data_IF_864272208435
#
_entry.id   IF_864272208435
#
_cell.length_a   1.000
_cell.length_b   1.000
_cell.length_c   1.000
_cell.angle_alpha   90.00
_cell.angle_beta   90.00
_cell.angle_gamma   90.00
#
_symmetry.space_group_name_H-M   'P 1'
#
loop_
_entity.id
_entity.type
_entity.pdbx_description
1 polymer ?
#
# COMPACT_ATOMS: atom_id res chain seq x y z
N UNK A 1 -24.04 7.19 -3.37
CA UNK A 1 -25.50 6.58 -4.28
C UNK A 1 -26.17 5.37 -3.59
N UNK A 2 -25.31 4.02 -3.33
CA UNK A 2 -26.07 3.07 -2.42
C UNK A 2 -25.97 4.05 -1.22
N UNK A 3 -25.09 4.55 -0.65
CA UNK A 3 -25.00 4.96 0.80
C UNK A 3 -27.01 5.43 1.25
N UNK A 4 -27.01 6.81 0.19
CA UNK A 4 -28.73 7.14 0.49
C UNK A 4 -29.69 6.13 0.27
N UNK A 5 -29.55 4.84 -0.85
CA UNK A 5 -30.72 3.79 -0.69
C UNK A 5 -30.63 2.79 0.96
N UNK A 6 -29.23 2.24 1.24
CA UNK A 6 -28.88 1.90 2.34
C UNK A 6 -29.35 2.58 3.74
N UNK A 7 -29.38 4.08 3.52
CA UNK A 7 -29.30 4.99 4.73
C UNK A 7 -27.96 4.81 5.75
N UNK A 8 -26.74 4.87 5.08
CA UNK A 8 -25.39 4.99 5.32
C UNK A 8 -24.94 6.30 5.55
N UNK A 9 -24.36 6.60 6.82
CA UNK A 9 -23.53 8.29 6.89
C UNK A 9 -22.56 8.04 5.78
N UNK A 10 -21.52 6.87 5.36
CA UNK A 10 -20.47 7.18 5.08
C UNK A 10 -20.03 5.83 3.69
N UNK A 11 -19.87 5.48 2.98
CA UNK A 11 -19.29 4.56 2.38
C UNK A 11 -18.62 3.36 3.57
N UNK A 12 -18.86 2.88 3.74
CA UNK A 12 -18.32 1.35 4.49
C UNK A 12 -17.35 0.62 4.19
N UNK A 13 -16.58 0.35 3.10
CA UNK A 13 -15.84 0.17 2.17
C UNK A 13 -14.83 1.17 1.62
N UNK A 14 -14.16 1.91 2.53
CA UNK A 14 -13.59 2.26 1.39
C UNK A 14 -11.89 2.16 1.50
N UNK A 15 -10.76 2.12 0.57
CA UNK A 15 -9.59 1.49 0.51
C UNK A 15 -8.64 2.25 1.50
N UNK A 16 -9.40 3.66 1.48
CA UNK A 16 -8.53 5.03 2.52
C UNK A 16 -8.39 4.31 3.78
N UNK A 17 -7.00 4.53 4.25
CA UNK A 17 -7.05 3.90 6.24
C UNK A 17 -7.94 5.26 6.59
N UNK A 18 -8.94 4.67 6.93
CA UNK A 18 -9.68 5.54 8.43
C UNK A 18 -9.34 4.97 9.53
N UNK A 19 -8.53 5.48 10.22
CA UNK A 19 -8.40 4.92 11.73
C UNK A 19 -10.35 4.93 12.48
N UNK A 20 -11.21 5.31 12.01
CA UNK A 20 -12.41 5.25 12.64
C UNK A 20 -13.17 4.17 12.27
N UNK A 21 -12.34 3.10 11.36
CA UNK A 21 -12.79 2.13 10.54
C UNK A 21 -12.04 0.85 10.99
N UNK A 22 -10.70 1.17 11.69
CA UNK A 22 -10.10 0.20 12.49
C UNK A 22 -10.62 -0.86 13.33
N UNK A 23 -10.71 -2.26 12.74
CA UNK A 23 -11.05 -3.55 13.18
C UNK A 23 -9.90 -3.94 13.96
N UNK A 24 -9.95 -4.26 15.86
CA UNK A 24 -8.66 -4.49 16.01
C UNK A 24 -9.09 -6.07 16.30
N UNK A 25 -8.43 -7.17 14.64
CA UNK A 25 -8.39 -8.45 14.80
C UNK A 25 -7.34 -8.99 16.11
N UNK A 26 -7.96 -10.27 16.50
CA UNK A 26 -6.38 -11.11 17.03
C UNK A 26 -4.88 -10.97 16.52
N UNK A 27 -5.18 -11.11 15.31
CA UNK A 27 -3.76 -10.70 14.47
C UNK A 27 -3.29 -9.22 15.66
N UNK A 28 -3.81 -8.31 14.60
CA UNK A 28 -3.97 -6.79 14.95
C UNK A 28 -3.57 -6.67 16.66
N UNK A 29 -4.23 -7.31 17.27
CA UNK A 29 -4.15 -7.13 18.83
C UNK A 29 -2.63 -7.87 19.66
N UNK A 30 -2.24 -9.32 18.88
CA UNK A 30 -0.94 -9.75 18.99
C UNK A 30 -0.02 -8.97 18.48
N UNK A 31 0.02 -8.43 17.02
CA UNK A 31 1.01 -7.82 16.58
C UNK A 31 1.54 -6.07 17.64
N UNK A 32 0.41 -5.74 18.34
CA UNK A 32 0.52 -4.80 18.85
C UNK A 32 1.10 -4.95 20.50
N UNK A 33 0.78 -6.03 21.01
CA UNK A 33 1.36 -6.39 22.12
C UNK A 33 3.28 -6.96 22.27
N UNK A 34 3.02 -7.34 20.57
CA UNK A 34 4.82 -7.15 20.31
C UNK A 34 5.38 -6.17 19.89
N UNK A 35 5.00 -4.92 19.92
CA UNK A 35 5.34 -3.47 19.08
C UNK A 35 5.26 -3.18 20.67
N UNK A 36 4.74 -3.17 22.25
CA UNK A 36 4.65 -2.39 23.15
C UNK A 36 5.75 -3.15 23.90
N UNK A 37 5.89 -4.69 24.03
CA UNK A 37 6.67 -5.76 24.60
C UNK A 37 8.09 -4.78 24.06
N UNK A 38 8.71 -4.46 22.41
CA UNK A 38 9.72 -4.31 22.29
C UNK A 38 10.26 -2.56 22.29
N UNK A 39 9.25 -2.14 22.23
CA UNK A 39 8.86 -0.78 22.77
C UNK A 39 9.65 -0.24 24.57
N UNK A 40 9.14 -1.26 25.35
CA UNK A 40 9.97 -1.25 26.64
C UNK A 40 11.46 -1.75 26.49
N UNK A 41 11.60 -2.55 25.82
CA UNK A 41 13.13 -3.32 25.53
C UNK A 41 13.66 -1.72 25.43
N UNK A 42 13.30 -1.03 24.85
CA UNK A 42 13.62 0.26 24.00
C UNK A 42 15.41 -0.07 23.13
N UNK A 43 15.57 -0.97 22.69
CA UNK A 43 16.94 -2.01 21.82
C UNK A 43 16.13 -2.65 20.57
N UNK A 44 17.02 -3.10 19.85
CA UNK A 44 17.12 -3.74 18.52
C UNK A 44 15.86 -3.29 17.37
N UNK A 45 15.67 -4.52 16.73
CA UNK A 45 14.51 -4.47 15.91
C UNK A 45 13.76 -5.01 16.43
N UNK A 46 12.27 -4.99 16.03
CA UNK A 46 11.09 -5.18 16.04
C UNK A 46 10.77 -5.64 14.39
N UNK A 47 10.59 -6.31 13.97
CA UNK A 47 10.21 -7.10 12.57
C UNK A 47 8.64 -7.43 12.24
N UNK A 48 7.59 -6.71 11.59
CA UNK A 48 6.43 -6.75 11.79
C UNK A 48 6.14 -7.20 9.98
N UNK A 49 5.78 -8.54 9.30
CA UNK A 49 5.53 -9.05 8.19
C UNK A 49 4.29 -9.43 8.43
N UNK A 50 3.04 -9.18 7.05
CA UNK A 50 1.96 -9.50 6.67
C UNK A 50 1.43 -8.87 5.36
N UNK A 51 0.64 -9.58 5.05
CA UNK A 51 -0.16 -10.27 3.06
C UNK A 51 -0.17 -8.14 2.97
N UNK A 52 -0.40 -8.09 1.42
CA UNK A 52 -1.08 -6.95 0.93
C UNK A 52 -2.20 -6.30 1.51
N UNK A 53 -1.90 -5.36 1.78
CA UNK A 53 -3.56 -4.61 2.60
C UNK A 53 -4.56 -5.85 3.70
N UNK A 54 -2.91 -6.50 4.56
CA UNK A 54 -3.38 -6.79 5.85
C UNK A 54 -3.99 -6.22 6.78
N UNK A 55 -3.53 -4.73 7.05
CA UNK A 55 -3.78 -3.54 7.87
C UNK A 55 -2.56 -3.06 8.63
N UNK A 56 -1.20 -3.72 8.02
CA UNK A 56 -0.02 -3.08 8.89
C UNK A 56 0.42 -2.13 8.70
N UNK A 57 0.17 -0.87 7.83
CA UNK A 57 0.02 0.89 7.78
C UNK A 57 -0.96 1.35 9.08
N UNK A 58 -1.88 0.75 9.19
CA UNK A 58 -3.06 1.04 10.35
C UNK A 58 -2.42 0.73 11.67
N UNK A 59 -1.90 -0.24 12.02
CA UNK A 59 -1.10 -0.55 13.37
C UNK A 59 -0.14 0.32 13.00
N UNK A 60 0.78 0.96 12.65
CA UNK A 60 2.14 1.62 12.62
C UNK A 60 1.14 3.06 12.96
N UNK A 61 0.06 3.42 12.18
CA UNK A 61 -0.52 4.53 12.74
C UNK A 61 -0.69 4.84 14.18
N UNK A 62 -1.71 3.18 14.47
CA UNK A 62 -2.25 3.37 15.45
C UNK A 62 -1.35 3.38 16.97
N UNK A 63 -0.23 2.93 16.91
CA UNK A 63 0.95 2.94 17.08
C UNK A 63 1.74 4.53 17.49
N UNK A 64 1.51 5.39 16.58
CA UNK A 64 1.90 6.58 16.50
C UNK A 64 1.10 7.52 17.06
N UNK A 65 -0.48 7.15 17.32
CA UNK A 65 -1.05 7.70 18.02
C UNK A 65 -0.66 7.48 19.66
N UNK A 66 -0.82 6.90 20.19
CA UNK A 66 -0.41 5.89 20.89
C UNK A 66 0.70 6.35 21.82
N UNK A 67 1.64 7.07 21.38
CA UNK A 67 2.86 7.16 21.57
C UNK A 67 2.90 8.59 22.38
N UNK A 68 3.27 8.57 23.78
CA UNK A 68 3.64 10.05 24.84
C UNK A 68 4.31 10.42 23.64
N UNK A 69 4.30 11.99 22.75
CA UNK A 69 5.29 12.63 22.64
C UNK A 69 6.13 13.12 23.85
N UNK A 70 5.95 13.18 25.04
CA UNK A 70 7.23 13.76 26.34
C UNK A 70 8.14 12.43 26.14
N UNK A 71 7.75 11.16 25.53
CA UNK A 71 8.78 10.40 25.82
C UNK A 71 9.63 9.46 24.74
N UNK A 72 8.72 9.89 23.79
CA UNK A 72 9.08 9.34 22.04
C UNK A 72 9.43 10.53 21.39
N UNK A 73 10.77 10.28 20.38
CA UNK A 73 10.71 11.00 18.97
C UNK A 73 10.50 10.15 17.91
N UNK A 74 9.17 9.88 17.63
CA UNK A 74 8.96 8.92 16.49
C UNK A 74 9.42 10.07 14.79
N UNK A 75 9.97 8.74 14.24
CA UNK A 75 10.42 9.17 12.90
C UNK A 75 9.33 8.17 11.83
N UNK A 76 8.85 8.46 10.89
CA UNK A 76 8.05 7.21 10.05
C UNK A 76 8.60 7.89 8.56
N UNK A 77 9.11 6.23 8.12
CA UNK A 77 9.70 6.17 6.30
C UNK A 77 8.85 5.27 5.88
N UNK A 78 8.53 5.79 4.69
CA UNK A 78 8.02 5.08 3.81
C UNK A 78 8.80 4.35 2.75
N UNK A 79 9.78 3.59 2.64
CA UNK A 79 10.35 2.48 1.54
C UNK A 79 9.61 2.80 0.29
N UNK A 80 10.36 3.23 -0.82
CA UNK A 80 10.28 3.21 -1.93
C UNK A 80 11.43 2.73 -2.15
N UNK A 81 11.74 2.45 -3.63
CA UNK A 81 12.91 1.68 -3.58
C UNK A 81 14.17 2.97 -3.52
N UNK A 82 14.91 2.21 -2.68
CA UNK A 82 15.50 3.96 -1.72
C UNK A 82 17.19 3.00 -1.74
N UNK A 83 18.25 3.87 -2.02
CA UNK A 83 19.32 3.66 -2.40
C UNK A 83 20.30 3.78 -0.69
N UNK A 84 21.10 3.02 -0.24
CA UNK A 84 21.51 3.25 0.55
C UNK A 84 22.53 4.47 0.77
N UNK A 85 22.67 5.42 0.10
CA UNK A 85 23.32 7.10 0.00
C UNK A 85 21.88 7.87 0.47
N UNK A 86 20.66 7.09 0.13
CA UNK A 86 19.54 8.34 0.79
C UNK A 86 19.11 7.82 1.96
N UNK A 87 19.29 6.38 2.53
CA UNK A 87 18.52 5.96 3.56
C UNK A 87 18.98 6.92 4.98
N UNK A 88 20.24 7.31 4.89
CA UNK A 88 20.40 8.18 5.97
C UNK A 88 19.98 9.55 5.84
N UNK A 89 20.03 9.92 4.78
CA UNK A 89 19.70 11.64 4.54
C UNK A 89 18.14 11.23 4.85
N UNK A 90 17.16 10.00 4.42
CA UNK A 90 15.63 10.10 4.99
C UNK A 90 15.49 10.17 6.00
N UNK A 91 16.49 9.20 7.19
CA UNK A 91 16.20 8.67 8.74
C UNK A 91 16.92 10.47 8.86
N UNK A 92 17.41 10.83 8.71
CA UNK A 92 17.80 12.74 9.29
C UNK A 92 16.79 13.77 9.28
N UNK A 93 16.28 14.05 7.31
CA UNK A 93 14.38 14.14 7.60
C UNK A 93 13.65 14.43 7.80
N UNK A 94 13.57 12.55 8.62
CA UNK A 94 12.26 12.19 9.12
C UNK A 94 12.46 12.47 10.72
N UNK A 95 13.34 12.90 10.94
CA UNK A 95 13.35 13.52 12.43
C UNK A 95 13.74 15.15 12.58
N UNK A 96 13.71 15.27 11.31
CA UNK A 96 13.58 17.25 11.06
C UNK A 96 15.19 17.47 10.87
N UNK A 97 16.25 16.93 10.88
CA UNK A 97 17.45 17.38 11.22
C UNK A 97 17.67 17.44 9.36
N UNK A 98 18.50 19.11 9.36
CA UNK A 98 18.50 20.00 8.51
C UNK A 98 20.29 18.68 7.41
N UNK A 99 20.12 18.30 6.66
CA UNK A 99 20.96 17.44 6.22
C UNK A 99 21.37 17.73 4.55
N UNK A 100 20.78 19.16 3.74
CA UNK A 100 21.15 19.16 2.53
C UNK A 100 22.28 19.16 1.76
N UNK A 101 23.24 19.60 2.93
CA UNK A 101 24.92 19.91 2.30
C UNK A 101 25.74 18.94 3.27
N UNK A 102 25.40 17.87 3.98
CA UNK A 102 26.13 16.89 4.80
C UNK A 102 26.54 15.95 3.65
N UNK A 103 28.02 15.67 4.11
CA UNK A 103 28.10 14.09 3.23
C UNK A 103 27.76 12.87 4.55
N UNK A 104 28.15 11.57 3.81
CA UNK A 104 28.04 10.50 5.21
C UNK A 104 28.39 10.73 6.44
N UNK A 105 29.36 11.39 6.44
CA UNK A 105 30.34 11.72 7.90
C UNK A 105 29.43 12.60 8.39
N UNK A 106 29.31 13.57 7.66
CA UNK A 106 28.44 14.57 8.35
C UNK A 106 26.86 13.96 9.30
N UNK A 107 26.22 13.62 8.05
CA UNK A 107 24.95 13.07 8.27
C UNK A 107 24.66 12.11 9.49
N UNK A 108 25.88 11.19 10.18
CA UNK A 108 26.33 9.95 11.19
C UNK A 108 26.10 11.13 12.35
N UNK A 109 27.12 11.91 12.05
CA UNK A 109 27.53 12.53 12.91
C UNK A 109 26.33 13.74 13.54
N UNK A 110 25.57 14.16 12.80
CA UNK A 110 24.09 14.75 13.15
C UNK A 110 23.43 14.37 13.81
N UNK A 111 23.32 12.71 13.16
CA UNK A 111 22.08 11.90 13.82
C UNK A 111 23.02 11.42 15.37
N UNK A 112 24.11 10.95 15.52
CA UNK A 112 24.31 10.78 16.47
C UNK A 112 24.09 11.84 17.91
N UNK A 113 24.53 13.18 17.16
CA UNK A 113 24.19 14.20 18.40
C UNK A 113 22.78 14.46 18.77
N UNK A 114 22.06 14.09 17.74
CA UNK A 114 20.42 14.17 17.80
C UNK A 114 20.17 12.67 18.92
N UNK A 115 20.41 11.87 18.47
CA UNK A 115 20.15 10.69 19.55
C UNK A 115 20.53 10.85 20.97
N UNK A 116 21.97 11.16 21.12
CA UNK A 116 22.39 11.81 22.32
C UNK A 116 21.67 12.47 23.12
N UNK A 117 21.30 14.05 22.39
CA UNK A 117 20.42 14.88 23.01
C UNK A 117 19.12 13.87 23.50
N UNK A 118 18.43 13.63 22.21
CA UNK A 118 16.92 13.16 22.68
C UNK A 118 17.23 12.04 23.67
N UNK A 119 18.01 11.06 23.73
CA UNK A 119 18.14 10.51 25.16
C UNK A 119 18.98 11.03 26.31
N UNK A 120 19.54 12.36 26.67
CA UNK A 120 19.44 12.97 27.63
C UNK A 120 18.56 13.90 28.19
N UNK A 121 17.86 14.24 26.92
CA UNK A 121 16.01 14.69 27.29
C UNK A 121 15.19 13.76 28.07
N UNK A 122 15.97 12.52 27.80
CA UNK A 122 14.83 11.12 28.48
C UNK A 122 13.67 10.71 27.98
N UNK A 123 13.91 10.92 26.21
CA UNK A 123 13.17 10.39 25.55
C UNK A 123 13.80 9.63 24.85
N UNK A 124 12.78 8.58 24.05
CA UNK A 124 14.01 7.51 22.89
C UNK A 124 13.34 7.96 21.72
N UNK A 125 14.26 7.51 20.76
CA UNK A 125 13.94 7.86 19.16
C UNK A 125 13.80 6.46 18.76
N UNK A 126 12.65 6.43 17.72
CA UNK A 126 11.71 5.47 17.29
C UNK A 126 12.03 5.96 15.70
N UNK A 127 12.42 4.79 14.68
CA UNK A 127 12.52 4.48 13.51
C UNK A 127 11.90 3.87 12.76
N UNK A 128 10.84 4.05 12.34
CA UNK A 128 9.72 3.29 11.41
C UNK A 128 9.84 3.10 9.90
N UNK A 129 10.17 2.04 9.76
CA UNK A 129 10.19 1.93 8.18
C UNK A 129 8.97 0.87 7.96
N UNK A 130 8.19 1.57 6.92
CA UNK A 130 7.19 1.17 6.16
C UNK A 130 7.42 0.81 4.92
N UNK A 131 7.10 -0.71 4.08
CA UNK A 131 7.06 -1.22 3.01
C UNK A 131 8.88 -1.58 2.62
N UNK A 132 9.62 -2.45 3.67
CA UNK A 132 10.32 -2.81 4.28
C UNK A 132 11.02 -3.91 3.42
N UNK A 133 10.23 -4.55 2.62
CA UNK A 133 10.83 -5.36 1.05
C UNK A 133 11.17 -4.43 0.33
N UNK A 134 10.98 -3.04 0.30
CA UNK A 134 11.77 -2.57 -0.59
C UNK A 134 13.16 -2.18 -0.41
N UNK A 135 13.93 -2.02 0.48
CA UNK A 135 15.48 -1.74 0.92
C UNK A 135 16.02 -2.81 0.40
N UNK A 136 17.31 -1.68 -0.10
CA UNK A 136 18.05 -2.93 -0.36
C UNK A 136 18.91 -3.49 1.01
N UNK A 137 19.84 -4.71 0.17
CA UNK A 137 20.63 -4.87 1.62
C UNK A 137 21.88 -4.08 2.10
N UNK A 138 22.21 -3.14 1.34
CA UNK A 138 23.27 -2.02 1.44
C UNK A 138 22.41 -1.00 2.18
N UNK A 139 20.94 -0.98 1.97
CA UNK A 139 20.29 -0.03 2.99
C UNK A 139 19.94 -0.59 4.58
N UNK A 140 19.65 -2.04 4.46
CA UNK A 140 19.26 -2.30 5.92
C UNK A 140 20.66 -2.54 6.61
N UNK A 141 21.60 -2.73 6.09
CA UNK A 141 22.94 -2.26 6.75
C UNK A 141 23.66 -1.08 7.38
N UNK A 142 23.24 -0.04 6.63
CA UNK A 142 23.52 1.20 7.27
C UNK A 142 22.31 1.31 8.14
N UNK A 143 21.06 0.78 7.79
CA UNK A 143 20.30 1.08 9.33
C UNK A 143 20.49 0.46 10.36
N UNK A 144 21.17 -1.12 10.40
CA UNK A 144 21.93 -2.14 11.37
C UNK A 144 22.78 -0.87 12.15
N UNK A 145 23.86 -0.59 11.61
CA UNK A 145 24.94 0.57 11.86
C UNK A 145 24.61 1.36 12.70
N UNK A 146 23.38 2.13 11.86
CA UNK A 146 22.47 3.03 13.07
C UNK A 146 22.20 2.50 14.22
N UNK A 147 21.18 1.19 14.75
CA UNK A 147 21.33 1.13 16.02
C UNK A 147 22.66 0.40 16.62
N UNK A 148 23.46 0.62 15.86
CA UNK A 148 24.89 0.17 17.20
C UNK A 148 24.88 1.82 18.09
N UNK A 149 24.52 2.66 17.61
CA UNK A 149 24.70 4.07 18.59
C UNK A 149 24.28 3.72 19.57
N UNK A 150 25.18 3.62 20.66
CA UNK A 150 24.57 3.13 22.53
C UNK A 150 25.81 3.87 23.10
N UNK A 151 25.07 5.40 23.83
CA UNK A 151 25.40 5.54 24.77
C UNK A 151 25.93 4.98 26.41
N UNK A 152 26.86 4.51 26.96
CA UNK A 152 26.82 4.17 27.88
C UNK A 152 26.42 2.49 27.48
N UNK A 153 25.65 1.79 28.40
CA UNK A 153 24.86 0.80 27.79
C UNK A 153 23.50 0.46 27.52
N UNK A 154 23.24 1.62 26.90
CA UNK A 154 22.27 1.86 26.36
C UNK A 154 21.67 2.44 25.04
N UNK A 155 21.26 1.34 23.87
CA UNK A 155 20.87 1.72 22.88
C UNK A 155 19.95 2.88 22.58
N UNK A 156 20.68 4.25 21.35
CA UNK A 156 20.00 5.48 21.28
C UNK A 156 19.11 5.31 20.24
N UNK A 157 18.63 3.89 19.42
CA UNK A 157 17.74 4.08 18.71
C UNK A 157 16.89 2.94 18.54
N UNK A 158 15.94 2.68 18.95
CA UNK A 158 15.07 1.21 18.15
C UNK A 158 14.02 1.74 17.10
N UNK A 159 14.47 0.63 16.11
CA UNK A 159 14.18 0.57 14.97
C UNK A 159 12.75 -0.99 14.87
N UNK A 160 11.47 -0.38 13.76
CA UNK A 160 10.37 -0.86 13.48
C UNK A 160 10.44 -1.27 12.37
N UNK A 161 10.28 -2.14 11.24
CA UNK A 161 10.51 -2.83 10.13
C UNK A 161 9.58 -3.13 9.52
N UNK A 162 8.35 -3.10 8.96
CA UNK A 162 7.22 -3.23 8.03
C UNK A 162 7.14 -3.61 7.01
N UNK A 163 6.63 -4.78 6.69
CA UNK A 163 7.06 -5.18 5.24
C UNK A 163 6.27 -5.96 4.62
N UNK A 164 6.08 -6.59 3.54
CA UNK A 164 5.57 -7.36 2.77
C UNK A 164 6.24 -9.07 3.17
N UNK A 165 5.55 -9.82 2.92
CA UNK A 165 6.07 -11.42 3.17
C UNK A 165 7.25 -11.55 2.64
N UNK A 166 7.50 -11.06 1.53
CA UNK A 166 8.78 -11.12 1.03
C UNK A 166 10.13 -10.72 1.81
N UNK A 167 9.84 -9.50 2.53
CA UNK A 167 10.56 -9.20 3.85
C UNK A 167 11.29 -10.29 4.25
N UNK A 168 10.31 -11.49 4.64
CA UNK A 168 10.71 -12.08 5.76
C UNK A 168 11.85 -13.11 4.86
N UNK A 169 11.48 -13.33 3.44
CA UNK A 169 12.67 -14.26 2.91
C UNK A 169 13.89 -13.43 2.81
N UNK A 170 14.03 -12.27 2.43
CA UNK A 170 15.48 -11.24 2.35
C UNK A 170 15.82 -11.45 3.78
N UNK A 171 15.20 -11.59 4.85
CA UNK A 171 15.61 -11.88 6.32
C UNK A 171 16.00 -12.79 6.46
N UNK A 172 15.92 -13.94 6.03
CA UNK A 172 16.05 -15.45 6.60
C UNK A 172 17.76 -15.41 5.60
N UNK A 173 18.10 -14.73 4.18
CA UNK A 173 19.20 -14.57 3.74
C UNK A 173 20.33 -14.57 4.70
N UNK A 174 21.79 -14.96 4.31
CA UNK A 174 22.90 -15.51 4.66
C UNK A 174 23.53 -14.23 5.10
N UNK A 175 22.89 -12.82 4.17
CA UNK A 175 23.89 -11.57 4.03
C UNK A 175 22.72 -10.85 5.29
N UNK A 176 22.20 -11.10 5.74
CA UNK A 176 21.03 -10.40 6.34
C UNK A 176 21.31 -11.28 8.05
N UNK A 177 21.89 -12.05 8.17
CA UNK A 177 22.33 -12.68 9.53
C UNK A 177 22.70 -12.01 10.51
N UNK A 178 23.33 -10.76 10.36
CA UNK A 178 23.70 -9.70 11.57
C UNK A 178 22.63 -9.17 11.86
N UNK A 179 21.70 -8.50 10.97
CA UNK A 179 20.38 -8.06 11.15
C UNK A 179 19.34 -8.76 11.90
N UNK A 180 19.28 -10.44 11.61
CA UNK A 180 19.00 -11.39 12.29
C UNK A 180 18.79 -11.02 14.05
N UNK A 181 20.16 -11.41 14.07
CA UNK A 181 20.72 -11.69 15.27
C UNK A 181 20.22 -10.17 16.41
N UNK A 182 19.83 -9.16 15.70
CA UNK A 182 19.51 -7.81 16.64
C UNK A 182 17.49 -8.10 16.85
N UNK A 183 16.93 -8.56 16.13
CA UNK A 183 15.71 -8.83 15.62
C UNK A 183 15.38 -9.34 17.21
N UNK A 184 14.33 -8.30 18.25
CA UNK A 184 14.03 -8.98 19.23
C UNK A 184 13.14 -9.47 19.54
N UNK A 185 11.84 -9.34 17.91
CA UNK A 185 10.49 -9.52 17.83
C UNK A 185 9.57 -9.49 16.40
N UNK A 186 9.96 -11.01 16.17
CA UNK A 186 8.84 -10.89 15.00
C UNK A 186 8.30 -11.51 14.77
N UNK A 187 6.64 -10.71 14.04
CA UNK A 187 5.25 -11.05 14.05
C UNK A 187 4.94 -11.01 12.70
N UNK A 188 4.13 -12.24 12.06
CA UNK A 188 3.48 -12.12 11.00
C UNK A 188 1.69 -12.07 10.95
N UNK A 189 1.74 -10.48 10.54
CA UNK A 189 0.29 -10.17 10.60
C UNK A 189 -0.38 -10.89 9.78
N UNK A 190 -1.06 -12.29 9.32
CA UNK A 190 -2.05 -13.02 8.66
C UNK A 190 -3.34 -12.62 8.20
N UNK A 191 -3.86 -13.20 7.41
CA UNK A 191 -5.28 -12.52 7.45
C UNK A 191 -6.27 -13.20 8.04
N UNK A 192 -7.62 -12.40 8.19
CA UNK A 192 -8.67 -12.73 9.22
C UNK A 192 -8.82 -14.42 9.05
N UNK A 193 -9.44 -14.73 10.26
CA UNK A 193 -10.19 -16.05 10.05
C UNK A 193 -11.38 -15.55 9.56
N UNK A 194 -12.55 -16.64 9.31
CA UNK A 194 -13.90 -16.53 9.17
C UNK A 194 -14.45 -15.90 9.35
N UNK A 195 -14.92 -16.21 11.09
CA UNK A 195 -15.52 -15.88 12.21
C UNK A 195 -15.14 -13.86 12.23
N UNK A 196 -13.52 -13.59 11.84
CA UNK A 196 -13.03 -12.60 11.92
C UNK A 196 -13.16 -11.30 10.74
N UNK A 197 -13.48 -12.33 9.72
CA UNK A 197 -13.88 -12.22 8.41
C UNK A 197 -15.45 -11.54 9.21
N UNK A 198 -16.45 -12.13 9.35
CA UNK A 198 -17.70 -11.94 8.95
C UNK A 198 -17.91 -10.58 10.41
N UNK A 199 -17.10 -10.52 11.77
CA UNK A 199 -17.22 -9.56 12.69
C UNK A 199 -16.39 -7.97 11.67
N UNK A 200 -15.63 -8.01 11.00
CA UNK A 200 -14.55 -7.38 10.33
C UNK A 200 -16.13 -6.46 9.53
N UNK A 201 -16.83 -7.32 8.80
CA UNK A 201 -17.20 -6.06 7.46
C UNK A 201 -18.73 -6.17 8.54
N UNK A 202 -19.28 -6.60 9.09
CA UNK A 202 -20.50 -5.99 10.19
C UNK A 202 -19.90 -5.19 11.35
N UNK A 203 -18.48 -4.91 11.51
CA UNK A 203 -18.18 -3.88 12.44
C UNK A 203 -17.91 -2.77 11.33
N UNK A 204 -17.42 -2.43 9.89
CA UNK A 204 -17.29 -1.20 8.91
C UNK A 204 -18.91 -0.97 8.88
N UNK A 205 -19.38 -2.02 8.65
CA UNK A 205 -20.99 -1.25 8.13
C UNK A 205 -21.80 -0.89 9.55
N UNK A 206 -21.93 -1.41 11.10
CA UNK A 206 -22.13 -0.56 11.61
C UNK A 206 -21.55 0.90 12.23
N UNK A 207 -20.22 1.16 11.80
CA UNK A 207 -19.71 2.56 11.80
C UNK A 207 -20.25 3.37 10.97
N UNK A 208 -21.59 3.28 9.82
CA UNK A 208 -21.75 3.82 8.97
C UNK A 208 -23.37 3.76 9.62
N UNK A 209 -23.60 3.24 10.20
CA UNK A 209 -25.23 3.29 10.93
C UNK A 209 -26.15 2.25 10.20
N UNK A 210 -25.09 0.89 9.97
CA UNK A 210 -26.35 0.15 9.35
C UNK A 210 -26.98 -0.69 10.32
N UNK A 211 -28.17 -1.15 10.21
CA UNK A 211 -29.62 -1.55 11.11
C UNK A 211 -29.58 -2.87 10.41
N UNK A 212 -29.02 -3.55 9.67
CA UNK A 212 -29.54 -4.77 9.62
C UNK A 212 -30.23 -4.88 8.18
N UNK A 213 -29.74 -3.57 7.45
CA UNK A 213 -30.05 -3.38 5.59
C UNK A 213 -29.09 -2.74 5.10
N UNK A 214 -28.44 -3.29 4.18
CA UNK A 214 -28.88 -5.10 3.54
C UNK A 214 -28.70 -6.12 4.63
N UNK A 215 -29.27 -7.12 4.68
CA UNK A 215 -29.40 -8.14 4.99
C UNK A 215 -28.25 -9.72 4.32
N UNK A 216 -27.14 -9.57 4.94
CA UNK A 216 -26.33 -10.51 4.64
C UNK A 216 -26.69 -12.10 5.20
N UNK A 217 -26.80 -13.30 4.41
CA UNK A 217 -26.72 -13.99 4.68
C UNK A 217 -25.68 -14.94 4.81
N UNK A 218 -25.70 -15.43 5.88
CA UNK A 218 -24.81 -16.57 6.77
C UNK A 218 -23.88 -16.90 5.67
N UNK A 219 -24.04 -17.78 4.67
CA UNK A 219 -24.01 -18.23 3.33
C UNK A 219 -22.76 -17.29 2.54
N UNK A 220 -23.04 -16.04 2.66
CA UNK A 220 -22.59 -14.55 1.70
C UNK A 220 -20.92 -14.71 2.33
N UNK A 221 -20.93 -14.99 4.05
CA UNK A 221 -20.18 -14.35 4.50
C UNK A 221 -19.09 -15.95 4.13
N UNK A 222 -19.15 -16.90 3.94
CA UNK A 222 -18.27 -18.49 3.87
C UNK A 222 -18.19 -17.77 2.25
N UNK A 223 -18.58 -17.67 1.20
CA UNK A 223 -18.06 -17.34 0.33
C UNK A 223 -16.96 -16.03 0.11
N UNK A 224 -17.59 -14.96 0.93
CA UNK A 224 -16.46 -13.96 0.70
C UNK A 224 -15.64 -14.56 1.21
N UNK A 225 -15.23 -15.03 2.67
CA UNK A 225 -14.20 -15.15 3.19
C UNK A 225 -12.94 -16.24 2.24
N UNK A 226 -14.18 -17.36 1.44
CA UNK A 226 -13.08 -18.24 0.37
C UNK A 226 -12.85 -18.09 -0.87
N UNK A 227 -13.48 -16.38 -0.82
CA UNK A 227 -12.37 -15.78 -2.14
C UNK A 227 -11.54 -14.58 -1.89
N UNK A 228 -11.68 -14.49 -1.09
CA UNK A 228 -10.64 -13.20 0.11
C UNK A 228 -9.57 -13.34 0.61
N UNK A 229 -9.56 -14.72 1.39
CA UNK A 229 -8.49 -15.59 1.95
C UNK A 229 -8.59 -14.62 3.30
N UNK A 230 -9.52 -13.67 3.80
CA UNK A 230 -9.48 -12.89 4.76
C UNK A 230 -8.85 -12.00 4.75
N UNK A 231 -8.29 -11.34 3.51
CA UNK A 231 -7.38 -10.24 3.60
C UNK A 231 -8.01 -8.82 3.32
N UNK A 232 -8.09 -8.13 4.34
CA UNK A 232 -9.38 -6.67 4.89
C UNK A 232 -9.51 -5.79 3.58
N UNK A 233 -8.17 -5.41 2.28
CA UNK A 233 -8.57 -4.93 1.30
C UNK A 233 -9.46 -5.64 0.16
N UNK A 234 -9.08 -7.00 0.24
CA UNK A 234 -9.83 -7.46 -0.58
C UNK A 234 -11.38 -7.59 -0.06
N UNK A 235 -11.72 -7.82 0.99
CA UNK A 235 -13.03 -8.06 1.58
C UNK A 235 -13.27 -6.69 1.25
N UNK A 236 -12.66 -5.35 1.46
CA UNK A 236 -13.53 -4.09 0.83
C UNK A 236 -14.00 -3.66 -0.46
N UNK A 237 -13.12 -4.61 -1.47
CA UNK A 237 -13.31 -4.40 -2.69
C UNK A 237 -14.29 -4.94 -3.04
N UNK A 238 -14.80 -6.35 -2.81
CA UNK A 238 -15.75 -6.93 -2.71
C UNK A 238 -17.10 -7.09 -2.53
N UNK A 239 -16.88 -6.41 -1.29
CA UNK A 239 -18.14 -5.29 -0.54
C UNK A 239 -18.82 -4.65 -0.79
N UNK A 240 -18.26 -3.68 -1.11
CA UNK A 240 -18.16 -2.50 -1.80
C UNK A 240 -19.06 -2.29 -3.37
N UNK A 241 -18.50 -3.57 -4.21
CA UNK A 241 -19.21 -4.20 -5.34
C UNK A 241 -20.35 -4.95 -4.81
N UNK A 242 -20.35 -5.83 -3.94
CA UNK A 242 -21.65 -6.17 -3.72
C UNK A 242 -22.75 -5.21 -3.33
N UNK A 243 -22.44 -4.09 -2.37
CA UNK A 243 -23.37 -3.16 -2.64
C UNK A 243 -23.78 -2.30 -3.46
N UNK A 244 -22.94 -2.29 -4.35
CA UNK A 244 -23.18 -1.24 -5.13
C UNK A 244 -24.07 -2.47 -6.47
N UNK A 245 -23.90 -3.16 -6.81
CA UNK A 245 -24.88 -4.24 -7.55
C UNK A 245 -26.18 -4.94 -6.78
N UNK A 246 -25.93 -4.91 -5.21
CA UNK A 246 -27.24 -4.72 -4.51
C UNK A 246 -28.37 -3.44 -4.63
N UNK A 247 -27.52 -2.28 -4.91
CA UNK A 247 -28.29 -1.28 -4.90
C UNK A 247 -28.81 -1.08 -6.53
N UNK A 248 -28.05 -1.68 -7.93
CA UNK A 248 -28.51 -1.78 -8.86
C UNK A 248 -29.59 -2.74 -9.18
N UNK A 249 -29.53 -3.59 -8.66
CA UNK A 249 -30.42 -4.52 -8.87
C UNK A 249 -32.07 -3.90 -7.80
N UNK A 250 -31.85 -3.24 -6.93
CA UNK A 250 -32.78 -2.62 -5.96
C UNK A 250 -33.11 -3.70 -4.83
N UNK A 251 -32.26 -4.31 -4.58
CA UNK A 251 -32.27 -5.34 -3.66
C UNK A 251 -31.56 -5.38 -1.87
N UNK A 252 -32.29 -5.46 -1.29
CA UNK A 252 -32.07 -5.26 0.52
C UNK A 252 -31.61 -7.18 0.85
N UNK A 253 -31.13 -7.80 0.02
CA UNK A 253 -30.38 -9.35 0.66
C UNK A 253 -29.43 -9.26 -0.17
N UNK A 254 -28.59 -9.86 0.82
CA UNK A 254 -26.54 -10.37 -0.38
C UNK A 254 -26.76 -11.39 0.17
N UNK A 255 -27.11 -12.93 -0.68
CA UNK A 255 -26.63 -14.53 -0.41
C UNK A 255 -26.00 -14.66 -1.13
N UNK A 256 -25.57 -15.97 -1.04
CA UNK A 256 -24.54 -16.67 -1.85
C UNK A 256 -24.04 -16.56 -3.25
N UNK A 257 -25.38 -16.35 -4.05
CA UNK A 257 -25.59 -16.14 -5.53
C UNK A 257 -24.90 -15.07 -5.65
N UNK A 258 -25.34 -14.11 -5.26
CA UNK A 258 -24.95 -12.18 -5.30
C UNK A 258 -23.26 -12.23 -5.37
N UNK A 259 -22.51 -13.11 -4.14
CA UNK A 259 -21.42 -13.14 -4.14
C UNK A 259 -20.64 -13.71 -5.35
N UNK A 260 -21.21 -14.75 -5.72
CA UNK A 260 -20.59 -15.44 -6.53
C UNK A 260 -20.71 -14.52 -8.21
N UNK A 261 -21.98 -14.04 -8.50
CA UNK A 261 -22.01 -13.18 -9.76
C UNK A 261 -20.97 -12.45 -9.51
N UNK A 262 -20.65 -11.13 -8.61
CA UNK A 262 -19.94 -10.29 -8.65
C UNK A 262 -18.28 -10.59 -8.59
N UNK A 263 -18.14 -11.99 -7.73
CA UNK A 263 -16.86 -12.44 -8.02
C UNK A 263 -16.33 -13.28 -9.44
N UNK A 264 -17.01 -13.62 -10.34
CA UNK A 264 -17.14 -13.71 -11.99
C UNK A 264 -17.10 -12.36 -12.64
N UNK A 265 -17.62 -11.52 -12.14
CA UNK A 265 -17.25 -9.75 -12.75
C UNK A 265 -16.45 -9.45 -12.42
N UNK A 266 -15.38 -9.44 -11.27
CA UNK A 266 -14.22 -9.67 -10.91
C UNK A 266 -13.00 -9.95 -11.76
N UNK A 267 -13.06 -11.11 -11.66
CA UNK A 267 -12.32 -12.11 -12.45
C UNK A 267 -12.32 -12.01 -13.90
N UNK A 268 -13.84 -11.38 -14.53
CA UNK A 268 -13.54 -11.12 -16.20
C UNK A 268 -12.62 -9.50 -16.11
N UNK A 269 -12.88 -8.71 -15.18
CA UNK A 269 -12.65 -7.15 -15.54
C UNK A 269 -11.19 -7.39 -15.30
N UNK A 270 -10.19 -8.59 -14.57
CA UNK A 270 -9.10 -8.44 -14.13
C UNK A 270 -7.98 -9.55 -15.05
N UNK A 271 -8.89 -10.65 -15.49
CA UNK A 271 -8.97 -11.04 -17.46
C UNK A 271 -8.76 -10.75 -18.15
N UNK A 272 -7.31 -10.11 -18.65
CA UNK A 272 -7.69 -9.35 -19.91
C UNK A 272 -8.31 -9.95 -21.14
N UNK A 273 -9.07 -9.12 -21.76
CA UNK A 273 -10.15 -9.66 -22.83
C UNK A 273 -9.09 -10.34 -23.82
N UNK A 274 -9.32 -11.78 -23.47
CA UNK A 274 -9.31 -12.88 -24.19
C UNK A 274 -10.13 -12.82 -25.88
N UNK A 275 -9.66 -12.05 -26.92
CA UNK A 275 -10.26 -12.32 -28.20
C UNK A 275 -11.26 -13.10 -27.77
N UNK A 276 -12.58 -13.03 -28.21
CA UNK A 276 -13.54 -13.80 -28.37
C UNK A 276 -13.75 -14.27 -29.43
N UNK A 277 -13.88 -15.50 -30.11
CA UNK A 277 -13.21 -15.91 -31.20
C UNK A 277 -15.01 -15.99 -31.54
N UNK A 278 -15.25 -16.03 -32.79
CA UNK A 278 -16.73 -15.38 -33.70
C UNK A 278 -17.74 -16.79 -33.14
N UNK A 279 -19.06 -16.42 -32.92
CA UNK A 279 -20.40 -17.04 -33.06
C UNK A 279 -20.22 -18.15 -34.36
N UNK A 280 -20.91 -18.94 -35.11
CA UNK A 280 -21.11 -19.87 -35.55
C UNK A 280 -21.56 -19.06 -37.12
N UNK A 281 -20.59 -19.04 -37.98
CA UNK A 281 -21.33 -19.17 -39.68
C UNK A 281 -22.12 -19.88 -40.25
N UNK A 282 -23.13 -19.46 -40.66
CA UNK A 282 -24.15 -20.18 -41.25
C UNK A 282 -23.71 -20.43 -42.61
N UNK A 283 -24.05 -21.31 -43.39
CA UNK A 283 -23.21 -22.48 -44.80
C UNK A 283 -23.90 -21.09 -46.19
N UNK A 284 -22.99 -21.04 -46.63
CA UNK A 284 -22.92 -21.35 -48.28
C UNK A 284 -21.97 -20.78 -49.10
N UNK A 285 -21.08 -21.21 -50.05
CA UNK A 285 -21.57 -22.27 -51.09
C UNK A 285 -20.43 -21.88 -51.56
N UNK A 286 -19.51 -22.64 -52.45
CA UNK A 286 -18.76 -22.82 -53.79
C UNK A 286 -17.95 -22.21 -54.09
N UNK A 287 -16.40 -22.46 -54.52
CA UNK A 287 -15.54 -21.49 -55.22
C UNK A 287 -14.21 -22.40 -55.08
N UNK A 288 -13.17 -23.33 -56.22
CA UNK A 288 -12.05 -23.71 -55.96
C UNK A 288 -10.90 -22.85 -56.00
N UNK A 289 -10.03 -23.20 -55.06
CA UNK A 289 -8.46 -24.24 -55.60
C UNK A 289 -7.70 -24.08 -54.45
N UNK A 290 -6.66 -25.07 -54.12
CA UNK A 290 -5.30 -25.34 -53.77
C UNK A 290 -4.89 -24.59 -52.64
N UNK A 291 -4.45 -25.79 -51.69
CA UNK A 291 -2.87 -25.68 -51.59
C UNK A 291 -2.66 -26.78 -50.49
N UNK A 292 -2.49 -27.82 -50.42
CA UNK A 292 -1.53 -28.91 -49.41
C UNK A 292 -1.24 -28.27 -47.89
N UNK A 293 -2.12 -29.15 -46.75
CA UNK A 293 -1.63 -28.94 -45.55
C UNK A 293 0.07 -29.61 -45.91
N UNK A 294 0.62 -28.98 -44.66
CA UNK A 294 2.38 -29.52 -44.45
C UNK A 294 2.22 -29.40 -43.14
N UNK A 295 2.62 -30.54 -42.64
CA UNK A 295 3.24 -30.92 -40.79
C UNK A 295 3.45 -29.85 -40.16
N UNK A 296 3.16 -29.55 -39.05
CA UNK A 296 4.03 -28.44 -37.53
C UNK A 296 4.95 -28.90 -36.96
N UNK A 297 5.70 -30.12 -37.68
CA UNK A 297 7.04 -30.47 -37.01
C UNK A 297 8.54 -30.45 -37.35
N UNK A 298 8.44 -29.34 -38.26
CA UNK A 298 9.33 -28.56 -38.71
C UNK A 298 9.60 -26.95 -38.95
N UNK A 299 9.40 -26.27 -37.91
CA UNK A 299 9.94 -25.05 -37.60
C UNK A 299 10.91 -24.50 -37.49
N UNK A 300 12.11 -24.74 -37.78
CA UNK A 300 13.44 -24.54 -36.92
C UNK A 300 12.89 -22.89 -37.10
N UNK A 301 13.13 -21.48 -36.00
CA UNK A 301 12.98 -20.91 -36.43
C UNK A 301 14.48 -20.05 -36.47
N UNK A 302 14.61 -19.35 -37.27
CA UNK A 302 15.71 -18.29 -38.03
C UNK A 302 15.79 -17.13 -37.18
N UNK A 303 17.02 -17.11 -36.83
CA UNK A 303 17.74 -16.24 -35.73
C UNK A 303 17.20 -14.63 -36.73
N UNK A 304 16.99 -14.23 -37.79
CA UNK A 304 16.28 -13.30 -38.03
C UNK A 304 15.38 -12.87 -37.83
N UNK A 305 13.87 -13.93 -37.26
CA UNK A 305 12.61 -13.59 -37.14
C UNK A 305 12.91 -13.26 -35.30
N UNK A 306 14.15 -13.47 -34.36
CA UNK A 306 14.29 -13.12 -33.14
C UNK A 306 14.70 -12.07 -32.99
N UNK A 307 15.37 -11.10 -34.13
CA UNK A 307 15.81 -9.87 -34.44
C UNK A 307 14.97 -8.76 -34.88
N UNK A 308 13.73 -9.53 -35.42
CA UNK A 308 12.82 -8.49 -35.65
C UNK A 308 11.63 -8.52 -34.84
N UNK A 309 11.49 -9.36 -34.05
CA UNK A 309 10.55 -9.30 -32.81
C UNK A 309 11.37 -8.80 -31.56
N UNK A 310 12.71 -8.46 -31.25
CA UNK A 310 12.83 -7.64 -30.92
C UNK A 310 13.16 -5.73 -31.26
N UNK A 311 13.34 -5.74 -32.25
CA UNK A 311 12.97 -4.49 -32.97
C UNK A 311 11.70 -4.14 -32.51
N UNK A 312 10.87 -5.07 -32.51
CA UNK A 312 9.20 -4.53 -31.98
C UNK A 312 9.17 -3.98 -30.96
N UNK A 313 9.87 -5.04 -30.20
CA UNK A 313 9.55 -4.83 -28.25
C UNK A 313 10.18 -3.36 -28.34
N UNK A 314 11.35 -2.54 -29.00
CA UNK A 314 11.77 -0.96 -28.30
C UNK A 314 10.81 -0.33 -29.42
N UNK A 315 10.13 -0.72 -29.90
CA UNK A 315 8.76 0.81 -31.23
C UNK A 315 7.58 0.74 -29.36
N UNK A 316 7.54 -0.70 -29.25
CA UNK A 316 6.47 -0.29 -28.02
C UNK A 316 6.76 0.69 -27.19
N UNK A 317 8.05 0.02 -26.12
CA UNK A 317 8.50 1.07 -25.46
C UNK A 317 8.92 2.30 -25.80
N UNK A 318 9.40 2.79 -27.40
CA UNK A 318 9.32 4.20 -27.41
C UNK A 318 7.59 4.93 -27.52
N UNK A 319 6.52 4.47 -27.90
CA UNK A 319 5.50 4.78 -27.99
C UNK A 319 4.45 5.03 -26.47
N UNK A 320 5.53 4.20 -25.52
CA UNK A 320 4.64 4.31 -24.17
C UNK A 320 5.59 5.32 -23.48
N UNK A 321 7.33 5.50 -24.01
CA UNK A 321 7.72 6.95 -23.57
C UNK A 321 7.07 8.31 -23.68
N UNK A 322 6.97 8.14 -25.47
CA UNK A 322 6.20 9.09 -26.26
C UNK A 322 4.72 9.55 -25.42
N UNK A 323 3.86 8.66 -25.08
CA UNK A 323 2.57 8.93 -24.14
C UNK A 323 2.83 9.29 -23.01
N UNK A 324 3.39 8.85 -22.73
CA UNK A 324 4.05 9.41 -20.85
C UNK A 324 4.87 10.83 -20.95
N UNK A 325 5.25 11.09 -22.03
CA UNK A 325 5.88 12.51 -22.56
C UNK A 325 4.80 13.68 -22.71
N UNK A 326 3.62 12.88 -23.20
CA UNK A 326 2.72 14.06 -23.94
C UNK A 326 1.94 13.81 -22.38
N UNK A 327 1.64 13.33 -21.62
CA UNK A 327 0.65 13.40 -20.54
C UNK A 327 1.44 13.82 -19.31
N UNK A 328 2.99 14.35 -19.39
CA UNK A 328 3.85 15.25 -18.32
C UNK A 328 3.70 16.20 -18.97
N UNK A 329 3.68 16.63 -20.00
CA UNK A 329 3.20 17.98 -21.40
C UNK A 329 1.64 18.55 -20.62
N UNK A 330 0.60 17.60 -20.80
CA UNK A 330 -0.46 18.28 -20.20
C UNK A 330 -0.88 18.45 -18.62
N UNK A 331 0.35 17.75 -18.06
CA UNK A 331 0.24 17.98 -16.39
C UNK A 331 1.05 19.55 -16.13
N UNK A 332 1.70 19.43 -16.63
CA UNK A 332 2.97 20.63 -16.72
C UNK A 332 1.91 22.07 -16.78
N UNK A 333 1.01 22.01 -18.28
CA UNK A 333 0.22 22.85 -18.73
C UNK A 333 -0.84 23.17 -18.16
N UNK A 334 -1.92 22.14 -17.09
CA UNK A 334 -2.48 22.32 -16.17
C UNK A 334 -1.71 22.77 -15.12
N UNK A 335 -0.95 22.54 -14.63
CA UNK A 335 -0.14 23.06 -13.46
C UNK A 335 0.18 24.46 -13.65
N UNK A 336 0.21 24.56 -14.66
CA UNK A 336 0.41 26.64 -15.19
C UNK A 336 -0.48 27.00 -15.18
N UNK A 337 -1.28 26.37 -15.99
CA UNK A 337 -2.90 26.97 -15.87
C UNK A 337 -3.44 27.38 -14.83
N UNK A 338 -3.60 26.50 -13.71
CA UNK A 338 -4.17 26.88 -12.20
C UNK A 338 -3.15 27.89 -11.50
N UNK A 339 -1.73 28.16 -11.76
CA UNK A 339 -0.97 28.57 -10.95
C UNK A 339 -1.44 30.09 -11.52
N UNK A 340 -1.48 30.12 -12.29
CA UNK A 340 -1.78 31.42 -13.32
C UNK A 340 -3.39 31.88 -12.81
N UNK A 341 -4.72 31.25 -12.83
CA UNK A 341 -5.34 31.58 -12.32
C UNK A 341 -5.55 32.01 -10.94
N UNK A 342 -4.61 31.80 -10.12
CA UNK A 342 -4.61 31.68 -8.82
C UNK A 342 -3.81 33.01 -8.31
N UNK A 343 -2.65 33.39 -9.39
CA UNK A 343 -1.66 35.03 -9.29
C UNK A 343 -2.85 36.00 -9.97
N UNK A 344 -4.09 35.70 -10.91
CA UNK A 344 -4.84 36.18 -11.08
C UNK A 344 -5.83 37.01 -10.65
N UNK A 345 -5.90 35.65 -9.14
CA UNK A 345 -7.41 35.74 -8.39
C UNK A 345 -6.39 36.77 -7.48
N UNK A 346 -5.52 36.59 -7.00
CA UNK A 346 -4.64 37.01 -5.61
C UNK A 346 -4.30 38.72 -6.14
N UNK A 347 -4.52 38.46 -7.73
CA UNK A 347 -4.51 40.16 -7.98
C UNK A 347 -5.64 41.33 -8.13
N UNK A 348 -6.71 40.73 -8.17
CA UNK A 348 -8.03 41.06 -7.94
C UNK A 348 -8.97 41.81 -6.47
N UNK A 349 -7.94 41.72 -5.70
CA UNK A 349 -8.42 42.23 -4.28
C UNK A 349 -8.12 43.55 -4.45
N UNK A 350 -8.22 44.43 -4.71
CA UNK A 350 -8.39 46.03 -3.94
C UNK A 350 -9.16 46.11 -2.88
N UNK A 351 -8.46 46.61 -1.48
CA UNK A 351 -9.31 46.89 -0.51
C UNK A 351 -10.21 48.22 -0.71
N UNK A 352 -12.19 47.66 -0.46
CA UNK A 352 -12.55 48.94 -1.22
C UNK A 352 -12.46 49.65 0.74
N UNK A 353 -11.82 50.35 0.81
CA UNK A 353 -11.52 51.43 2.12
C UNK A 353 -12.87 53.00 1.84
N UNK A 354 -14.00 52.50 2.38
CA UNK A 354 -14.63 53.72 3.32
C UNK A 354 -14.80 55.01 3.04
N UNK A 355 -16.05 54.72 2.40
CA UNK A 355 -16.52 56.53 2.93
C UNK A 355 -16.98 56.90 3.97
N UNK A 356 -16.40 58.05 4.34
CA UNK A 356 -16.79 58.21 6.02
C UNK A 356 -16.54 59.71 5.63
N UNK A 357 -17.65 60.78 5.62
CA UNK A 357 -17.56 62.16 6.09
C UNK A 357 -17.20 63.65 5.69
N UNK A 358 -17.03 64.42 5.22
CA UNK A 358 -17.98 65.68 5.20
C UNK A 358 -19.06 66.19 4.30
#
# INVERSE_FOLDING_TARGET
>A
MYESYFKFRNKPFQLNPDPAFFFGSRGHRRAMAYLEYGMHQSEGFIVITGEIGAGKTTIVRSLLEHLDPEKVVAANLVSTQIDASEILRMVATAFGLPNRTLDKAGLLLALETFLVQTTAAGKRALLIVDEAQNLTPSAVEELRMLSNFQLEDHALLQSFLVGQPEFRDIMQSAEMQQLRQRVIASYHLGPLDSEETRSYIEHRLRHVGWTDDPIFEADAFNVIYGYTGGIPRRINTLCDRLLLGAFLAERHSIGEEDVREVIEELKLEFASPQRSAALPAGSSGAGEAGVATLAVDRLQVSDELLAHAASLSSNADIQRLEARLVGLEQSVAATLGVLNQLLHAVRRDPPAGGKEHE
#
